data_IF_160520582276
#
_entry.id   IF_160520582276
#
_cell.length_a   1.000
_cell.length_b   1.000
_cell.length_c   1.000
_cell.angle_alpha   90.00
_cell.angle_beta   90.00
_cell.angle_gamma   90.00
#
_symmetry.space_group_name_H-M   'P 1'
#
loop_
_entity.id
_entity.type
_entity.pdbx_description
1 polymer ?
#
# COMPACT_ATOMS: atom_id res chain seq x y z
N UNK A 1 48.25 23.25 27.67
CA UNK A 1 47.65 24.26 27.22
C UNK A 1 46.34 24.00 27.19
N UNK A 2 45.20 24.79 27.99
CA UNK A 2 44.35 24.63 28.00
C UNK A 2 43.51 25.09 26.75
N UNK A 3 42.41 24.02 25.75
CA UNK A 3 42.27 23.80 24.89
C UNK A 3 40.99 25.08 24.85
N UNK A 4 40.71 26.17 23.93
CA UNK A 4 39.70 26.61 24.42
C UNK A 4 38.33 25.96 23.52
N UNK A 5 37.16 25.86 23.77
CA UNK A 5 36.43 25.36 23.75
C UNK A 5 35.17 25.85 22.57
N UNK A 6 35.92 25.79 21.27
CA UNK A 6 34.99 27.36 20.29
C UNK A 6 33.68 26.61 20.24
N UNK A 7 32.62 27.46 20.89
CA UNK A 7 31.24 27.19 21.25
C UNK A 7 30.80 27.92 19.55
N UNK A 8 29.48 27.26 18.89
CA UNK A 8 29.01 27.12 18.00
C UNK A 8 28.53 29.01 18.24
N UNK A 9 28.39 29.94 17.25
CA UNK A 9 27.26 31.12 17.25
C UNK A 9 26.14 30.73 16.80
N UNK A 10 25.21 31.88 17.59
CA UNK A 10 23.95 31.84 17.30
C UNK A 10 23.52 31.94 15.60
N UNK A 11 24.45 32.31 15.06
CA UNK A 11 24.11 33.41 13.72
C UNK A 11 24.24 31.75 12.70
N UNK A 12 25.25 30.99 13.12
CA UNK A 12 25.83 29.91 12.53
C UNK A 12 24.46 28.62 12.54
N UNK A 13 23.93 29.09 13.75
CA UNK A 13 22.54 27.84 14.15
C UNK A 13 21.62 28.57 13.10
N UNK A 14 21.26 29.73 13.48
CA UNK A 14 20.06 30.36 12.52
C UNK A 14 20.11 30.13 10.92
N UNK A 15 20.98 29.63 10.31
CA UNK A 15 21.47 29.66 9.06
C UNK A 15 21.62 28.15 9.15
N UNK A 16 21.61 27.16 10.16
CA UNK A 16 21.76 25.52 9.45
C UNK A 16 20.01 25.39 9.21
N UNK A 17 19.94 26.19 10.99
CA UNK A 17 17.94 25.77 10.61
C UNK A 17 17.23 26.01 9.77
N UNK A 18 17.70 27.35 9.08
CA UNK A 18 17.17 28.00 7.39
C UNK A 18 16.94 26.64 6.49
N UNK A 19 18.35 26.72 6.10
CA UNK A 19 18.51 25.12 5.49
C UNK A 19 17.98 24.04 5.39
N UNK A 20 17.75 23.47 6.47
CA UNK A 20 16.86 22.63 7.08
C UNK A 20 15.70 22.72 7.02
N UNK A 21 15.04 23.70 6.94
CA UNK A 21 13.52 24.35 6.88
C UNK A 21 13.52 24.19 5.20
N UNK A 22 14.29 24.57 4.53
CA UNK A 22 14.29 24.58 3.25
C UNK A 22 13.71 22.86 2.78
N UNK A 23 15.02 22.07 2.72
CA UNK A 23 15.11 20.99 2.59
C UNK A 23 13.80 19.89 3.10
N UNK A 24 13.39 20.27 4.39
CA UNK A 24 12.12 19.90 4.81
C UNK A 24 11.26 19.62 4.21
N UNK A 25 10.83 20.92 3.60
CA UNK A 25 9.35 21.55 3.03
C UNK A 25 9.14 20.54 1.44
N UNK A 26 10.39 19.49 1.15
CA UNK A 26 10.02 18.99 -0.36
C UNK A 26 10.68 17.45 0.28
N UNK A 27 11.50 16.86 1.47
CA UNK A 27 11.75 16.00 1.47
C UNK A 27 10.73 15.50 2.47
N UNK A 28 9.81 15.83 3.29
CA UNK A 28 8.72 15.52 3.85
C UNK A 28 7.42 14.71 3.23
N UNK A 29 6.69 15.62 1.96
CA UNK A 29 5.66 14.97 1.45
C UNK A 29 6.66 14.21 0.51
N UNK A 30 8.06 14.21 -0.35
CA UNK A 30 8.05 13.11 -0.83
C UNK A 30 8.41 11.61 -0.01
N UNK A 31 8.83 12.00 0.70
CA UNK A 31 8.94 10.47 1.92
C UNK A 31 7.92 9.73 2.42
N UNK A 32 6.88 10.84 2.57
CA UNK A 32 5.24 10.52 2.71
C UNK A 32 4.73 9.68 1.42
N UNK A 33 5.13 10.22 0.06
CA UNK A 33 4.53 9.53 -0.43
C UNK A 33 4.96 7.80 -1.33
N UNK A 34 6.92 8.12 -0.94
CA UNK A 34 7.47 6.88 -1.03
C UNK A 34 6.98 5.81 -0.18
N UNK A 35 7.00 6.16 1.04
CA UNK A 35 6.25 5.16 2.42
C UNK A 35 4.76 4.73 2.20
N UNK A 36 3.97 5.42 1.41
CA UNK A 36 2.42 5.14 0.86
C UNK A 36 2.44 4.52 -0.34
N UNK A 37 3.15 4.33 -1.12
CA UNK A 37 3.50 3.77 -2.55
C UNK A 37 3.98 2.71 -2.09
N UNK A 38 5.15 2.13 -0.93
CA UNK A 38 5.53 1.08 -0.41
C UNK A 38 4.50 0.20 0.16
N UNK A 39 3.71 0.82 0.90
CA UNK A 39 2.71 0.06 1.92
C UNK A 39 1.50 -0.65 0.82
N UNK A 40 0.97 0.31 -0.33
CA UNK A 40 0.46 0.10 -1.42
C UNK A 40 0.86 -1.52 -1.99
N UNK A 41 2.24 -0.78 -2.57
CA UNK A 41 2.75 -2.47 -3.39
C UNK A 41 2.71 -3.50 -2.82
N UNK A 42 3.11 -3.49 -1.20
CA UNK A 42 3.02 -4.97 -0.58
C UNK A 42 2.00 -5.36 -0.41
N UNK A 43 0.32 -4.26 -0.01
CA UNK A 43 -0.49 -4.81 0.32
C UNK A 43 -1.03 -5.49 -0.73
N UNK A 44 -0.60 -4.98 -2.46
CA UNK A 44 -1.15 -5.52 -3.63
C UNK A 44 -0.59 -6.96 -3.63
N UNK A 45 0.66 -6.85 -3.50
CA UNK A 45 1.36 -8.16 -3.97
C UNK A 45 1.19 -9.68 -3.18
N UNK A 46 0.22 -9.25 -1.47
CA UNK A 46 -0.25 -9.99 -0.59
C UNK A 46 -1.44 -10.59 -1.28
N UNK A 47 -2.24 -9.76 -1.71
CA UNK A 47 -3.64 -10.62 -2.30
C UNK A 47 -3.90 -10.67 -4.17
N UNK A 48 -2.59 -10.41 -4.60
CA UNK A 48 -2.26 -11.22 -6.11
C UNK A 48 -1.35 -12.39 -6.27
N UNK A 49 -0.82 -13.12 -4.71
CA UNK A 49 -0.58 -14.50 -4.00
C UNK A 49 -1.92 -15.38 -4.54
N UNK A 50 -3.04 -14.77 -3.56
CA UNK A 50 -4.41 -15.53 -3.68
C UNK A 50 -4.88 -15.77 -5.09
N UNK A 51 -4.70 -14.99 -6.09
CA UNK A 51 -4.89 -15.05 -7.60
C UNK A 51 -4.84 -16.71 -8.37
N UNK A 52 -3.81 -17.48 -8.20
CA UNK A 52 -3.58 -18.44 -8.79
C UNK A 52 -4.45 -20.20 -8.17
N UNK A 53 -4.24 -19.73 -6.44
CA UNK A 53 -5.11 -20.30 -5.55
C UNK A 53 -7.07 -20.28 -5.80
N UNK A 54 -7.45 -18.81 -6.48
CA UNK A 54 -8.82 -18.74 -6.55
C UNK A 54 -9.01 -19.41 -8.31
N UNK A 55 -8.04 -19.28 -8.89
CA UNK A 55 -8.21 -19.74 -10.35
C UNK A 55 -8.51 -21.58 -10.34
N UNK A 56 -7.26 -22.08 -9.55
CA UNK A 56 -7.52 -23.32 -8.92
C UNK A 56 -8.89 -23.96 -8.48
N UNK A 57 -9.34 -23.28 -7.75
CA UNK A 57 -10.30 -23.81 -7.02
C UNK A 57 -11.60 -23.44 -7.91
N UNK A 58 -11.60 -22.26 -8.62
CA UNK A 58 -13.01 -22.45 -9.88
C UNK A 58 -12.55 -23.67 -10.75
N UNK A 59 -11.46 -23.51 -11.13
CA UNK A 59 -11.21 -25.07 -12.45
C UNK A 59 -12.02 -26.23 -11.48
N UNK A 60 -11.73 -26.75 -10.52
CA UNK A 60 -12.08 -27.44 -9.64
C UNK A 60 -13.33 -27.62 -9.56
N UNK A 61 -14.28 -26.20 -9.76
CA UNK A 61 -15.79 -26.42 -9.61
C UNK A 61 -16.32 -25.98 -8.19
N UNK A 62 -15.18 -25.55 -7.13
CA UNK A 62 -15.50 -25.32 -5.95
C UNK A 62 -15.64 -23.46 -5.84
N UNK A 63 -16.45 -23.45 -5.22
CA UNK A 63 -17.82 -21.79 -5.14
C UNK A 63 -16.67 -20.96 -4.09
N UNK A 64 -16.56 -20.26 -4.24
CA UNK A 64 -15.48 -19.28 -3.12
C UNK A 64 -16.46 -18.63 -2.17
N UNK A 65 -16.39 -18.99 -1.22
CA UNK A 65 -17.73 -18.54 -0.12
C UNK A 65 -16.77 -16.82 0.73
N UNK A 66 -17.50 -15.94 0.76
CA UNK A 66 -17.25 -14.32 1.29
C UNK A 66 -16.92 -14.97 3.21
N UNK A 67 -16.36 -15.63 3.56
CA UNK A 67 -15.50 -16.11 5.03
C UNK A 67 -14.41 -16.98 4.82
N UNK A 68 -13.96 -17.10 6.30
CA UNK A 68 -12.68 -17.53 6.46
C UNK A 68 -11.89 -19.01 5.33
N UNK A 69 -13.16 -19.57 5.48
CA UNK A 69 -12.95 -21.28 4.79
C UNK A 69 -12.64 -20.31 3.54
N UNK A 70 -13.10 -19.52 2.61
CA UNK A 70 -12.91 -18.98 0.99
C UNK A 70 -11.67 -18.38 1.13
N UNK A 71 -10.83 -17.83 2.22
CA UNK A 71 -9.94 -17.35 2.62
C UNK A 71 -8.77 -18.32 2.42
N UNK A 72 -8.83 -19.39 2.92
CA UNK A 72 -8.37 -20.77 3.15
C UNK A 72 -8.00 -21.07 1.63
N UNK A 73 -8.80 -21.77 1.11
CA UNK A 73 -9.38 -21.86 -0.40
C UNK A 73 -8.34 -21.63 -1.43
N UNK A 74 -8.46 -19.84 -1.38
CA UNK A 74 -7.34 -19.30 -2.44
C UNK A 74 -5.94 -18.83 -1.36
N UNK A 75 -5.56 -19.49 -0.18
CA UNK A 75 -4.01 -19.45 0.13
C UNK A 75 -4.19 -18.33 1.07
N UNK A 76 -4.99 -17.18 1.57
CA UNK A 76 -5.05 -16.23 1.82
C UNK A 76 -4.96 -16.14 3.26
N UNK A 77 -4.64 -15.06 4.14
CA UNK A 77 -4.93 -14.82 5.23
C UNK A 77 -5.84 -13.35 5.74
N UNK A 78 -7.20 -13.73 6.81
CA UNK A 78 -7.70 -12.68 6.77
C UNK A 78 -7.44 -11.52 7.11
N UNK A 79 -6.46 -11.53 8.22
CA UNK A 79 -5.58 -10.22 8.44
C UNK A 79 -4.15 -10.39 8.44
N UNK A 80 -3.23 -9.16 7.99
CA UNK A 80 -1.90 -9.42 8.17
C UNK A 80 -1.35 -8.09 8.68
N UNK A 81 -0.04 -7.82 8.48
CA UNK A 81 0.10 -6.33 8.88
C UNK A 81 0.45 -5.32 8.22
N UNK A 82 0.01 -6.01 6.41
CA UNK A 82 -0.29 -4.67 5.59
C UNK A 82 -1.92 -4.71 5.23
N UNK A 83 -2.66 -5.84 5.46
CA UNK A 83 -3.58 -5.87 4.58
C UNK A 83 -4.71 -6.59 5.69
N UNK A 84 -5.90 -6.28 5.71
CA UNK A 84 -7.35 -6.93 6.02
C UNK A 84 -7.75 -7.46 4.84
N UNK A 85 -7.82 -8.81 4.24
CA UNK A 85 -8.38 -9.26 2.98
C UNK A 85 -9.84 -10.04 3.09
N UNK A 86 -10.26 -9.90 2.30
CA UNK A 86 -11.73 -10.37 2.42
C UNK A 86 -11.92 -11.05 0.51
N UNK A 87 -12.58 -11.89 0.57
CA UNK A 87 -12.64 -12.72 -0.47
C UNK A 87 -14.38 -13.31 -0.96
N UNK A 88 -14.54 -13.04 -2.17
CA UNK A 88 -15.96 -13.01 -2.75
C UNK A 88 -15.87 -14.49 -3.65
N UNK A 89 -16.93 -14.46 -4.74
CA UNK A 89 -17.17 -15.68 -5.56
C UNK A 89 -15.93 -15.00 -6.75
N UNK A 90 -15.99 -13.85 -6.88
CA UNK A 90 -14.81 -13.15 -8.20
C UNK A 90 -14.25 -11.93 -8.11
N UNK A 91 -14.24 -11.68 -6.48
CA UNK A 91 -13.22 -10.65 -5.91
C UNK A 91 -12.33 -10.91 -4.71
N UNK A 92 -11.03 -10.38 -4.76
CA UNK A 92 -10.26 -10.46 -3.59
C UNK A 92 -9.73 -9.31 -3.15
N UNK A 93 -10.48 -8.69 -1.94
CA UNK A 93 -10.45 -7.38 -1.93
C UNK A 93 -9.22 -7.09 0.16
N UNK A 94 -8.48 -5.91 -0.30
CA UNK A 94 -7.62 -5.50 0.85
C UNK A 94 -7.90 -4.49 0.84
N UNK A 95 -8.45 -4.60 2.34
CA UNK A 95 -8.11 -3.19 3.36
C UNK A 95 -6.99 -2.66 3.78
N UNK A 96 -5.90 -1.97 3.26
CA UNK A 96 -4.57 -1.73 3.90
C UNK A 96 -4.37 -1.30 5.30
N UNK A 97 -3.56 -1.87 6.33
CA UNK A 97 -3.54 -1.36 7.33
C UNK A 97 -2.27 -0.55 7.85
N UNK A 98 -2.50 0.61 8.56
CA UNK A 98 -1.36 1.08 8.81
C UNK A 98 -0.75 2.13 7.68
N UNK A 99 0.32 2.57 8.24
CA UNK A 99 0.80 3.42 6.81
C UNK A 99 0.31 4.70 6.62
N UNK A 100 0.64 5.86 6.10
CA UNK A 100 0.28 7.06 5.67
C UNK A 100 -1.02 7.50 5.48
N UNK A 101 -1.67 8.46 5.92
CA UNK A 101 -3.00 8.45 5.88
C UNK A 101 -3.74 8.45 4.68
N UNK A 102 -2.94 8.94 3.31
CA UNK A 102 -2.95 8.71 2.84
C UNK A 102 -3.63 7.43 1.25
N UNK A 103 -2.79 6.48 1.98
CA UNK A 103 -3.11 4.87 1.99
C UNK A 103 -4.14 3.99 2.96
N UNK A 104 -3.98 4.47 3.97
CA UNK A 104 -4.09 3.45 5.16
C UNK A 104 -5.90 3.52 5.40
N UNK A 105 -6.56 2.22 5.68
CA UNK A 105 -8.10 2.26 5.65
C UNK A 105 -8.58 2.20 3.78
N UNK A 106 -7.69 2.85 2.84
CA UNK A 106 -8.09 2.42 1.18
C UNK A 106 -8.12 0.88 0.77
N UNK A 107 -8.68 0.32 0.18
CA UNK A 107 -9.28 -0.67 -0.97
C UNK A 107 -8.02 -1.06 -2.34
N UNK A 108 -7.51 -2.17 -2.50
CA UNK A 108 -7.49 -2.78 -3.30
C UNK A 108 -8.33 -3.88 -3.39
N UNK A 109 -8.67 -4.07 -4.83
CA UNK A 109 -9.63 -4.66 -5.39
C UNK A 109 -9.22 -5.47 -6.57
N UNK A 110 -8.92 -7.00 -6.35
CA UNK A 110 -8.47 -7.17 -7.54
C UNK A 110 -10.47 -8.47 -7.75
N UNK A 111 -10.57 -8.18 -9.49
CA UNK A 111 -11.65 -8.57 -9.99
C UNK A 111 -11.33 -9.61 -10.67
N UNK A 112 -12.03 -10.92 -10.62
CA UNK A 112 -11.70 -12.02 -11.96
C UNK A 112 -12.81 -11.85 -12.40
N UNK A 113 -12.65 -12.09 -14.17
CA UNK A 113 -13.68 -11.94 -15.03
C UNK A 113 -14.16 -13.31 -14.98
N UNK A 114 -14.85 -13.26 -16.64
CA UNK A 114 -15.57 -14.34 -16.44
C UNK A 114 -14.44 -15.45 -17.55
N UNK A 115 -13.30 -14.40 -18.49
CA UNK A 115 -12.63 -14.76 -19.23
C UNK A 115 -11.35 -15.07 -18.48
N UNK A 116 -11.10 -15.36 -17.26
CA UNK A 116 -10.10 -15.57 -16.55
C UNK A 116 -9.16 -14.24 -16.28
N UNK A 117 -9.30 -13.19 -17.20
CA UNK A 117 -8.98 -12.10 -16.61
C UNK A 117 -8.77 -11.40 -15.61
N UNK A 118 -7.49 -11.01 -14.68
CA UNK A 118 -7.63 -10.16 -13.34
C UNK A 118 -7.21 -8.60 -13.68
N UNK A 119 -8.70 -8.10 -13.09
CA UNK A 119 -8.13 -6.69 -13.16
C UNK A 119 -8.44 -6.10 -11.94
N UNK A 120 -7.20 -4.85 -11.72
CA UNK A 120 -7.40 -3.98 -10.14
C UNK A 120 -7.82 -2.85 -10.55
N UNK A 121 -8.18 -2.48 -9.58
CA UNK A 121 -9.17 -1.30 -8.97
C UNK A 121 -8.22 -0.61 -7.26
N UNK A 122 -8.86 0.72 -7.37
CA UNK A 122 -8.31 1.01 -5.93
C UNK A 122 -9.20 2.36 -5.32
N UNK A 123 -9.34 1.90 -4.13
CA UNK A 123 -9.84 3.83 -3.79
C UNK A 123 -9.77 4.64 -3.17
N UNK A 124 -8.21 5.28 -3.71
CA UNK A 124 -7.66 5.88 -3.57
C UNK A 124 -8.30 7.24 -3.75
N UNK A 125 -8.08 8.61 -3.28
CA UNK A 125 -8.77 9.59 -3.54
C UNK A 125 -7.72 10.48 -4.94
N UNK A 126 -8.76 10.68 -5.79
CA UNK A 126 -8.40 11.55 -7.04
C UNK A 126 -7.94 10.34 -7.95
N UNK A 127 -7.83 11.26 -9.38
CA UNK A 127 -6.94 10.15 -10.44
C UNK A 127 -5.49 10.34 -10.32
N UNK A 128 -5.16 11.61 -9.76
CA UNK A 128 -3.72 12.40 -8.94
C UNK A 128 -2.92 11.59 -8.20
N UNK A 129 -4.06 11.26 -7.01
CA UNK A 129 -3.12 9.82 -5.99
C UNK A 129 -3.02 8.94 -6.13
N UNK A 130 -3.94 8.31 -7.61
CA UNK A 130 -3.53 7.02 -8.05
C UNK A 130 -2.68 6.83 -9.13
N UNK A 131 -2.73 7.93 -9.79
CA UNK A 131 -1.31 8.01 -10.49
C UNK A 131 0.41 8.06 -9.95
N UNK A 132 0.36 8.64 -8.60
CA UNK A 132 1.45 9.09 -8.16
C UNK A 132 1.64 7.00 -7.07
N UNK A 133 0.40 7.00 -6.39
CA UNK A 133 0.78 5.53 -5.47
C UNK A 133 0.21 4.45 -5.57
N UNK A 134 -0.60 4.38 -6.48
CA UNK A 134 -0.97 2.82 -6.88
C UNK A 134 -0.06 2.43 -8.24
N UNK A 135 0.39 0.97 -8.49
CA UNK A 135 0.54 0.21 -9.36
C UNK A 135 -0.29 0.79 -10.65
N UNK A 136 0.55 0.52 -11.59
CA UNK A 136 -0.40 1.03 -13.49
C UNK A 136 -1.39 0.22 -13.52
N UNK A 137 -1.99 -1.13 -12.90
CA UNK A 137 -2.71 -2.02 -12.94
C UNK A 137 -3.85 -1.67 -12.10
N UNK A 138 -4.12 -1.03 -10.88
CA UNK A 138 -4.37 -0.74 -9.72
C UNK A 138 -5.41 0.60 -10.05
N UNK A 139 -4.83 1.77 -11.28
CA UNK A 139 -5.33 2.93 -11.65
C UNK A 139 -6.72 3.36 -11.89
N UNK A 140 -7.51 1.77 -11.94
CA UNK A 140 -9.15 1.68 -12.44
C UNK A 140 -10.01 2.02 -11.76
#
# INVERSE_FOLDING_TARGET
MKQAQQGFTLIELMIVVAIIGILAAVAIPSYQDYTAKAKFTSAQAEIAAGKTGFDSQLNDGVAITADAAGLALVGLKGSTSNCTTTVTGSTIVCTIVGGPATVAGKKITLTRANDGAWTCASDLADAATKLKLASKSCQG
#
